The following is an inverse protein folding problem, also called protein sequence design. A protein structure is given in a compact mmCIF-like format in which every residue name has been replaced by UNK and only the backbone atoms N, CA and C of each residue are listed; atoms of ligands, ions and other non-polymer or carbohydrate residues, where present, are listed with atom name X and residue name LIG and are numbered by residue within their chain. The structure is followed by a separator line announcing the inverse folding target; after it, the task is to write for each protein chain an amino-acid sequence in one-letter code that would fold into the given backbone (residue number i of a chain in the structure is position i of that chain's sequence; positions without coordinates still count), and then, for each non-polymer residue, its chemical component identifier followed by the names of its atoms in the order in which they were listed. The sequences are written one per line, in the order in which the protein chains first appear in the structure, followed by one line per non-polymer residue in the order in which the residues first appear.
data_IF_473226404735
#
_entry.id   IF_473226404735
#
_cell.length_a   1.000
_cell.length_b   1.000
_cell.length_c   1.000
_cell.angle_alpha   90.00
_cell.angle_beta   90.00
_cell.angle_gamma   90.00
#
_symmetry.space_group_name_H-M   'P 1'
#
loop_
_entity.id
_entity.type
_entity.pdbx_description
1 polymer ?
#
# COMPACT_ATOMS: atom_id res chain seq x y z
N UNK A 1 41.24 -16.43 38.50
CA UNK A 1 41.83 -15.65 37.30
C UNK A 1 41.02 -15.80 36.02
N UNK A 2 40.56 -15.21 35.77
CA UNK A 2 41.00 -13.56 34.80
C UNK A 2 41.07 -13.79 33.57
N UNK A 3 40.81 -13.36 32.72
CA UNK A 3 39.52 -12.08 32.08
C UNK A 3 38.94 -11.93 30.80
N UNK A 4 38.17 -11.04 31.03
CA UNK A 4 37.32 -10.75 29.67
C UNK A 4 37.80 -9.79 28.80
N UNK A 5 37.96 -9.86 27.51
CA UNK A 5 37.80 -8.98 26.63
C UNK A 5 36.92 -7.89 26.49
N UNK A 6 37.08 -6.60 27.13
CA UNK A 6 36.55 -5.55 26.69
C UNK A 6 37.40 -4.88 25.46
N UNK A 7 36.64 -4.73 24.11
CA UNK A 7 36.73 -3.86 22.96
C UNK A 7 36.36 -2.33 23.39
N UNK A 8 37.73 -1.64 23.73
CA UNK A 8 37.42 -0.01 23.71
C UNK A 8 37.15 0.99 21.94
N UNK A 9 36.22 1.55 23.27
CA UNK A 9 35.94 2.80 21.67
C UNK A 9 37.40 3.77 21.65
N UNK A 10 37.57 3.57 19.95
CA UNK A 10 38.59 4.26 19.80
C UNK A 10 38.25 5.77 19.38
N UNK A 11 37.93 7.14 20.12
CA UNK A 11 37.66 8.45 20.37
C UNK A 11 39.03 8.80 19.35
N UNK A 12 38.94 9.14 17.95
CA UNK A 12 39.61 9.59 17.24
C UNK A 12 39.74 11.13 17.18
N UNK A 13 40.58 11.57 18.24
CA UNK A 13 41.30 13.43 18.03
C UNK A 13 41.12 13.85 16.33
N UNK A 14 40.63 14.77 15.89
CA UNK A 14 41.29 15.44 14.85
C UNK A 14 42.28 16.31 15.14
N UNK A 15 43.47 15.95 14.92
CA UNK A 15 44.65 16.96 14.79
C UNK A 15 44.70 18.17 13.54
N UNK A 16 45.37 19.31 13.78
CA UNK A 16 44.95 20.67 13.23
C UNK A 16 45.94 20.50 12.19
N UNK A 17 45.99 20.44 10.73
CA UNK A 17 46.47 20.80 9.75
C UNK A 17 48.39 21.26 10.15
N UNK A 18 48.23 22.75 10.94
CA UNK A 18 49.17 23.06 11.46
C UNK A 18 50.22 21.95 12.52
N UNK A 19 49.67 21.34 12.93
CA UNK A 19 50.45 19.72 13.89
C UNK A 19 51.01 18.62 12.43
N UNK A 20 50.43 18.62 11.79
CA UNK A 20 50.70 17.79 10.77
C UNK A 20 51.93 18.53 9.96
N UNK A 21 51.89 19.54 10.00
CA UNK A 21 52.86 20.50 9.09
C UNK A 21 54.82 20.32 9.70
N UNK A 22 54.11 20.09 11.11
CA UNK A 22 55.78 20.60 11.54
C UNK A 22 56.08 18.77 11.95
N UNK A 23 55.60 17.88 11.49
CA UNK A 23 55.96 16.40 12.08
C UNK A 23 56.88 15.95 9.82
N UNK A 24 56.55 16.98 9.17
CA UNK A 24 57.64 16.75 7.23
C UNK A 24 57.28 15.59 7.04
N UNK A 25 56.12 15.20 7.30
CA UNK A 25 55.34 13.74 6.65
C UNK A 25 54.99 14.29 5.05
N UNK A 26 55.61 14.22 3.98
CA UNK A 26 55.23 14.47 2.57
C UNK A 26 53.48 14.16 2.33
N UNK A 27 53.10 14.93 1.44
CA UNK A 27 51.81 15.31 1.03
C UNK A 27 51.95 14.28 -0.46
N UNK A 28 51.86 12.69 -0.02
CA UNK A 28 51.72 12.17 -1.25
C UNK A 28 51.45 10.26 -1.37
N UNK A 29 50.66 10.76 0.05
CA UNK A 29 50.10 9.24 0.14
C UNK A 29 48.66 9.03 1.23
N UNK A 30 47.19 9.90 0.82
CA UNK A 30 46.28 10.42 1.37
C UNK A 30 45.30 10.58 0.46
N UNK A 31 45.06 9.68 -0.80
CA UNK A 31 43.85 10.00 -1.51
C UNK A 31 43.20 9.15 -0.63
N UNK A 32 42.35 9.84 0.56
CA UNK A 32 41.23 8.89 1.14
C UNK A 32 39.76 8.74 0.42
N UNK A 33 39.23 8.07 -0.40
CA UNK A 33 38.03 8.02 -0.90
C UNK A 33 37.21 9.16 -0.29
N UNK A 34 37.35 10.24 -1.01
CA UNK A 34 36.24 11.23 -0.86
C UNK A 34 35.12 10.74 -0.58
N UNK A 35 34.24 11.01 0.82
CA UNK A 35 32.92 10.18 1.43
C UNK A 35 32.07 10.29 -0.26
N UNK A 36 31.98 9.50 -1.28
CA UNK A 36 30.78 9.36 -2.20
C UNK A 36 29.46 9.21 -1.33
N UNK A 37 28.88 10.86 -0.21
CA UNK A 37 28.32 10.77 1.12
C UNK A 37 26.75 11.07 0.70
N UNK A 38 26.37 11.97 -0.35
CA UNK A 38 25.26 12.40 -0.55
C UNK A 38 24.14 12.30 -1.26
N UNK A 39 24.39 11.44 -2.35
CA UNK A 39 23.73 10.82 -3.53
C UNK A 39 22.22 10.23 -2.95
N UNK A 40 22.08 10.00 -1.67
CA UNK A 40 20.87 10.25 -0.77
C UNK A 40 20.03 11.54 -1.12
N UNK A 41 21.07 12.45 -0.47
CA UNK A 41 20.08 13.60 -0.29
C UNK A 41 19.35 14.36 -2.04
N UNK A 42 20.06 13.82 -2.71
CA UNK A 42 19.59 14.57 -4.48
C UNK A 42 18.19 13.60 -4.82
N UNK A 43 18.35 11.90 -3.77
CA UNK A 43 16.85 11.13 -4.30
C UNK A 43 16.03 10.35 -3.24
N UNK A 44 16.27 11.46 -2.14
CA UNK A 44 15.72 11.67 -0.98
C UNK A 44 13.51 11.55 -0.85
N UNK A 45 13.69 12.35 -1.79
CA UNK A 45 12.27 12.12 -2.37
C UNK A 45 11.52 10.76 -2.89
N UNK A 46 12.47 9.96 -3.94
CA UNK A 46 12.24 9.01 -4.35
C UNK A 46 12.77 7.41 -3.08
N UNK A 47 12.99 7.82 -1.84
CA UNK A 47 12.68 6.59 -0.91
C UNK A 47 11.94 6.52 -0.35
N UNK A 48 11.16 5.21 -0.31
CA UNK A 48 10.24 5.02 0.66
C UNK A 48 10.47 4.73 2.42
N UNK A 49 9.93 5.67 3.02
CA UNK A 49 10.30 5.66 4.31
C UNK A 49 9.97 3.71 5.02
N UNK A 50 10.83 3.32 5.90
CA UNK A 50 10.84 2.06 6.42
C UNK A 50 10.92 2.48 7.89
N UNK A 51 10.16 1.69 8.69
CA UNK A 51 9.94 1.94 10.14
C UNK A 51 11.35 1.43 10.79
N UNK A 52 12.12 0.51 10.51
CA UNK A 52 13.18 0.02 10.69
C UNK A 52 14.72 0.78 10.33
N UNK A 53 14.44 1.67 9.54
CA UNK A 53 15.31 2.41 8.79
C UNK A 53 16.29 2.02 7.48
N UNK A 54 17.03 2.45 7.02
CA UNK A 54 17.90 1.86 5.85
C UNK A 54 19.27 2.21 6.05
N UNK A 55 20.33 1.76 5.57
CA UNK A 55 21.53 1.30 5.37
C UNK A 55 21.87 2.08 4.13
N UNK A 56 23.10 3.01 4.69
CA UNK A 56 23.44 4.15 3.92
C UNK A 56 24.31 3.58 2.71
N UNK A 57 24.91 2.88 3.16
CA UNK A 57 26.03 2.58 1.86
C UNK A 57 25.27 1.84 1.20
N UNK A 58 23.83 0.86 1.39
CA UNK A 58 23.51 0.42 0.50
C UNK A 58 22.01 1.05 -0.35
N UNK A 59 22.24 2.13 0.32
CA UNK A 59 20.98 2.96 -0.36
C UNK A 59 21.58 3.83 -1.33
N UNK A 60 23.15 4.29 -1.19
CA UNK A 60 23.90 4.97 -2.59
C UNK A 60 23.86 4.06 -3.57
N UNK A 61 24.31 3.00 -3.14
CA UNK A 61 24.66 1.48 -4.46
C UNK A 61 23.60 1.61 -5.44
N UNK A 62 22.38 1.68 -4.18
CA UNK A 62 20.62 1.08 -5.00
C UNK A 62 20.59 2.66 -5.60
N UNK A 63 20.71 3.53 -5.45
CA UNK A 63 20.14 5.09 -6.10
C UNK A 63 21.15 5.11 -7.68
N UNK A 64 22.47 5.06 -7.04
CA UNK A 64 23.11 4.51 -8.34
C UNK A 64 23.12 3.81 -9.71
N UNK A 65 22.31 2.70 -9.35
CA UNK A 65 21.97 1.80 -9.87
C UNK A 65 20.66 2.40 -10.88
N UNK A 66 20.24 3.11 -10.40
CA UNK A 66 18.74 4.50 -10.91
C UNK A 66 19.33 4.76 -12.02
N UNK A 67 20.39 5.60 -11.59
CA UNK A 67 20.69 6.55 -13.44
C UNK A 67 22.04 5.30 -14.15
N UNK A 68 22.59 4.30 -13.74
CA UNK A 68 23.49 3.87 -14.51
C UNK A 68 22.49 2.27 -15.22
N UNK A 69 21.95 2.35 -16.36
CA UNK A 69 21.09 0.99 -16.61
C UNK A 69 22.13 -0.21 -16.60
N UNK A 70 23.68 -0.15 -16.49
CA UNK A 70 24.55 -1.39 -16.48
C UNK A 70 23.83 -1.86 -15.01
N UNK A 71 24.39 -1.32 -14.26
CA UNK A 71 24.24 -1.52 -12.64
C UNK A 71 22.76 -1.83 -12.71
N UNK A 72 21.59 -1.12 -13.22
CA UNK A 72 20.16 -1.37 -13.04
C UNK A 72 20.13 -2.83 -13.78
N UNK A 73 20.51 -3.69 -14.69
CA UNK A 73 20.64 -5.02 -15.13
C UNK A 73 21.01 -5.67 -14.18
N UNK A 74 22.70 -5.20 -13.84
CA UNK A 74 23.04 -6.05 -12.76
C UNK A 74 22.04 -6.73 -11.53
N UNK A 75 21.34 -5.86 -11.10
CA UNK A 75 20.30 -5.93 -9.72
C UNK A 75 19.25 -6.61 -10.30
N UNK A 76 18.31 -6.70 -11.82
CA UNK A 76 17.82 -7.45 -11.84
C UNK A 76 18.05 -9.00 -12.38
N UNK A 77 19.38 -8.72 -12.82
CA UNK A 77 19.79 -10.51 -12.88
C UNK A 77 20.58 -11.07 -11.13
N UNK A 78 20.78 -10.15 -10.34
CA UNK A 78 20.95 -10.63 -9.00
C UNK A 78 19.49 -11.23 -8.58
N UNK A 79 18.68 -10.38 -8.62
CA UNK A 79 17.02 -10.66 -7.73
C UNK A 79 16.02 -12.23 -8.66
N UNK A 80 17.13 -12.19 -10.05
CA UNK A 80 16.41 -13.57 -10.86
C UNK A 80 17.06 -14.70 -10.17
N UNK A 81 18.74 -14.59 -9.71
CA UNK A 81 19.17 -16.17 -9.16
C UNK A 81 19.01 -15.93 -7.60
N UNK A 82 18.76 -14.94 -6.60
CA UNK A 82 17.90 -15.16 -5.39
C UNK A 82 16.69 -15.92 -5.41
N UNK A 83 15.90 -15.47 -6.05
CA UNK A 83 14.69 -16.16 -6.41
C UNK A 83 14.59 -17.92 -7.08
N UNK A 84 15.73 -18.05 -8.02
CA UNK A 84 15.94 -19.39 -8.04
C UNK A 84 16.81 -20.02 -7.35
N UNK A 85 17.70 -19.49 -6.65
CA UNK A 85 18.47 -19.97 -5.13
C UNK A 85 17.18 -20.41 -4.10
N UNK A 86 15.87 -19.59 -4.03
CA UNK A 86 15.26 -20.12 -3.13
C UNK A 86 14.03 -21.61 -3.67
N UNK A 87 14.47 -21.61 -4.82
CA UNK A 87 13.13 -22.77 -5.62
C UNK A 87 14.48 -23.81 -5.33
N UNK A 88 15.90 -23.77 -5.38
CA UNK A 88 16.81 -24.77 -5.27
C UNK A 88 17.09 -25.02 -4.36
N UNK A 89 16.71 -24.41 -3.03
CA UNK A 89 16.85 -24.16 -1.96
C UNK A 89 16.39 -25.72 -1.13
N UNK A 90 17.46 -26.74 -0.65
CA UNK A 90 16.83 -28.26 -0.19
C UNK A 90 17.52 -27.95 1.50
N UNK A 91 17.26 -26.99 2.14
CA UNK A 91 18.13 -26.93 3.48
C UNK A 91 16.44 -26.56 4.62
N UNK A 92 16.54 -27.45 5.96
CA UNK A 92 16.08 -27.48 6.84
C UNK A 92 14.74 -26.23 7.20
N UNK A 93 15.21 -25.43 6.34
CA UNK A 93 14.26 -24.07 6.87
C UNK A 93 14.01 -23.18 5.36
N UNK A 94 12.79 -23.69 4.70
CA UNK A 94 13.40 -23.46 3.24
C UNK A 94 12.44 -21.56 3.83
N UNK A 95 11.93 -20.95 4.65
CA UNK A 95 11.52 -20.19 5.25
C UNK A 95 12.95 -19.04 4.89
N UNK A 96 13.87 -19.12 5.49
CA UNK A 96 15.08 -17.99 5.28
C UNK A 96 15.37 -17.83 3.66
N UNK A 97 15.29 -18.63 2.64
CA UNK A 97 16.01 -17.32 1.38
C UNK A 97 14.80 -16.64 0.82
N UNK A 98 13.55 -16.76 1.57
CA UNK A 98 12.46 -15.25 1.45
C UNK A 98 12.92 -14.68 1.96
N UNK A 99 12.83 -14.80 3.32
CA UNK A 99 13.29 -13.63 4.18
C UNK A 99 14.59 -12.75 3.49
N UNK A 100 15.75 -13.47 3.03
CA UNK A 100 16.60 -12.55 2.74
C UNK A 100 16.67 -12.11 1.29
N UNK A 101 15.88 -12.76 0.50
CA UNK A 101 15.77 -12.25 -0.84
C UNK A 101 14.70 -10.86 -0.50
N UNK A 102 13.62 -11.11 0.18
CA UNK A 102 12.79 -10.04 0.90
C UNK A 102 13.71 -8.84 0.93
N UNK A 103 14.31 -9.02 1.68
CA UNK A 103 15.01 -8.35 2.64
C UNK A 103 16.15 -7.29 2.04
N UNK A 104 16.10 -8.17 0.48
CA UNK A 104 17.71 -7.24 -0.01
C UNK A 104 16.89 -6.69 -1.20
N UNK A 105 15.43 -7.33 -2.14
CA UNK A 105 14.48 -6.52 -2.75
C UNK A 105 14.28 -4.98 -1.89
N UNK A 106 13.78 -4.93 -0.30
CA UNK A 106 13.63 -3.03 -0.02
C UNK A 106 14.84 -2.80 0.25
N UNK A 107 16.16 -3.64 0.42
CA UNK A 107 17.42 -2.38 0.09
C UNK A 107 18.10 -2.13 -1.49
N UNK A 108 17.15 -2.83 -2.18
CA UNK A 108 17.87 -2.58 -3.49
C UNK A 108 16.83 -2.02 -4.33
N UNK A 109 15.83 -1.50 -3.78
CA UNK A 109 14.47 -0.85 -4.73
C UNK A 109 14.13 0.38 -3.95
N UNK A 110 15.04 1.51 -3.13
CA UNK A 110 14.85 2.45 -2.80
C UNK A 110 13.20 3.18 -2.68
N UNK A 111 12.82 3.09 -4.14
CA UNK A 111 11.52 3.82 -4.24
C UNK A 111 10.18 3.24 -4.60
N UNK A 112 10.51 1.96 -4.27
CA UNK A 112 9.31 0.60 -4.04
C UNK A 112 8.93 1.09 -5.33
N UNK A 113 7.47 0.79 -4.79
CA UNK A 113 6.38 0.20 -5.93
C UNK A 113 6.27 -0.53 -6.95
N UNK A 114 5.77 -0.59 -7.91
CA UNK A 114 5.05 -1.82 -8.38
C UNK A 114 6.07 -2.47 -9.38
N UNK A 115 7.24 -1.70 -9.45
CA UNK A 115 8.08 -2.69 -10.83
C UNK A 115 9.34 -3.11 -9.42
N UNK A 116 9.48 -3.10 -8.41
CA UNK A 116 10.01 -4.06 -7.71
C UNK A 116 9.39 -5.72 -7.39
N UNK A 117 8.43 -5.71 -7.66
CA UNK A 117 7.78 -6.70 -7.30
C UNK A 117 7.95 -7.32 -6.02
N UNK A 118 8.34 -6.75 -5.06
CA UNK A 118 7.91 -6.56 -3.51
C UNK A 118 6.68 -7.63 -3.34
N UNK A 119 5.57 -6.92 -3.38
CA UNK A 119 4.16 -7.52 -3.48
C UNK A 119 4.15 -8.48 -3.71
N UNK A 120 4.02 -9.07 -5.01
CA UNK A 120 4.46 -10.43 -5.77
C UNK A 120 5.44 -11.16 -4.58
N UNK A 121 6.56 -11.19 -4.09
CA UNK A 121 7.43 -11.75 -3.90
C UNK A 121 6.48 -12.25 -1.89
N UNK A 122 6.31 -10.93 -1.62
CA UNK A 122 5.40 -11.31 -0.38
C UNK A 122 4.62 -12.18 -0.67
N UNK A 123 3.38 -12.06 -1.51
CA UNK A 123 2.07 -13.44 -2.08
C UNK A 123 2.31 -14.27 -2.04
N UNK A 124 3.71 -14.69 -2.75
CA UNK A 124 4.23 -16.07 -3.03
C UNK A 124 4.64 -16.68 -2.17
N UNK A 125 5.24 -16.02 -1.39
CA UNK A 125 5.89 -16.50 0.33
C UNK A 125 4.46 -16.93 1.22
N UNK A 126 3.76 -15.66 1.43
CA UNK A 126 2.37 -16.62 2.30
C UNK A 126 1.91 -17.45 1.39
N UNK A 127 1.93 -17.53 0.25
CA UNK A 127 1.07 -18.74 -0.35
C UNK A 127 1.73 -19.83 0.08
N UNK A 128 3.19 -19.79 -0.05
CA UNK A 128 4.11 -21.15 0.13
C UNK A 128 4.36 -21.97 1.36
N UNK A 129 3.50 -20.93 2.44
CA UNK A 129 3.91 -21.31 3.57
C UNK A 129 2.48 -21.31 4.81
N UNK A 130 1.79 -20.53 4.17
CA UNK A 130 0.53 -20.38 5.03
C UNK A 130 -0.48 -21.48 5.65
N UNK A 131 -0.41 -22.90 5.04
CA UNK A 131 -0.81 -24.05 5.38
C UNK A 131 0.24 -25.31 6.34
N UNK A 132 1.62 -24.47 6.63
CA UNK A 132 3.01 -25.24 6.86
C UNK A 132 2.54 -24.99 8.63
N UNK A 133 2.31 -25.82 9.24
CA UNK A 133 2.27 -25.71 10.90
C UNK A 133 3.10 -24.77 11.67
N UNK A 134 4.34 -25.60 10.77
CA UNK A 134 5.73 -25.54 11.57
C UNK A 134 5.61 -23.42 11.69
N UNK A 135 5.17 -22.74 10.76
CA UNK A 135 5.53 -21.32 10.65
C UNK A 135 4.38 -20.26 11.33
N UNK A 136 3.04 -21.07 11.47
CA UNK A 136 2.23 -20.91 11.74
C UNK A 136 2.27 -19.47 13.24
N UNK A 137 3.14 -19.90 14.16
CA UNK A 137 3.58 -19.17 15.26
C UNK A 137 5.12 -18.79 14.70
N UNK A 138 6.15 -18.58 13.72
CA UNK A 138 6.70 -18.19 13.71
C UNK A 138 6.71 -16.47 13.66
N UNK A 139 7.39 -15.41 13.89
CA UNK A 139 6.99 -14.28 14.18
C UNK A 139 8.09 -13.77 13.20
N UNK A 140 8.95 -14.21 12.14
CA UNK A 140 9.62 -14.11 10.90
C UNK A 140 8.28 -14.11 9.98
N UNK A 141 7.65 -15.04 9.70
CA UNK A 141 6.82 -15.42 9.07
C UNK A 141 5.34 -13.87 8.70
N UNK A 142 4.99 -14.09 10.35
CA UNK A 142 3.78 -12.86 10.93
C UNK A 142 4.49 -11.32 10.14
N UNK A 143 5.68 -10.97 10.40
CA UNK A 143 6.39 -10.10 9.66
C UNK A 143 6.01 -10.39 8.29
N UNK A 144 6.32 -10.81 7.41
CA UNK A 144 5.71 -10.90 6.50
C UNK A 144 4.18 -10.77 5.96
N UNK A 145 3.54 -11.33 6.64
CA UNK A 145 2.14 -11.18 6.21
C UNK A 145 1.86 -9.68 7.22
N UNK A 146 2.21 -8.98 7.91
CA UNK A 146 1.95 -7.86 8.15
C UNK A 146 2.48 -6.85 6.98
N UNK A 147 3.94 -7.04 6.64
CA UNK A 147 4.50 -5.88 5.37
C UNK A 147 3.69 -6.26 4.02
N UNK A 148 3.06 -7.44 4.05
CA UNK A 148 1.91 -7.84 2.93
C UNK A 148 0.63 -6.82 2.94
N UNK A 149 0.56 -7.25 4.09
CA UNK A 149 -1.02 -6.17 4.50
C UNK A 149 -0.69 -4.76 3.96
N UNK A 150 0.24 -4.08 4.93
CA UNK A 150 0.94 -2.80 4.72
C UNK A 150 0.74 -2.17 3.66
N UNK A 151 1.04 -3.10 2.05
CA UNK A 151 1.03 -2.79 0.51
C UNK A 151 -0.68 -3.02 0.09
N UNK A 152 -1.56 -3.71 0.93
CA UNK A 152 -2.82 -3.30 0.14
C UNK A 152 -3.62 -2.97 0.88
N UNK A 153 -4.46 -2.83 -0.43
CA UNK A 153 -6.06 -1.48 -0.25
C UNK A 153 -6.69 -1.95 0.97
N UNK A 154 -7.31 -3.02 0.94
CA UNK A 154 -7.73 -3.57 2.38
C UNK A 154 -7.23 -5.11 2.95
N UNK A 155 -6.35 -4.40 3.83
CA UNK A 155 -5.66 -4.97 4.96
C UNK A 155 -6.68 -5.75 5.82
N UNK A 156 -7.77 -5.41 5.98
CA UNK A 156 -8.96 -6.30 6.89
C UNK A 156 -9.14 -7.45 6.47
N UNK A 157 -8.86 -7.59 5.01
CA UNK A 157 -9.12 -9.00 5.02
C UNK A 157 -8.09 -10.22 5.31
N UNK A 158 -7.01 -9.35 4.99
CA UNK A 158 -5.77 -10.20 5.71
C UNK A 158 -5.71 -10.68 6.75
N UNK A 159 -6.10 -9.67 7.84
CA UNK A 159 -6.22 -10.26 9.17
C UNK A 159 -6.92 -11.31 9.61
N UNK A 160 -8.33 -11.15 8.90
CA UNK A 160 -9.45 -12.11 8.82
C UNK A 160 -8.99 -13.14 8.60
N UNK A 161 -8.19 -13.39 7.55
CA UNK A 161 -7.41 -14.60 6.52
C UNK A 161 -6.56 -15.35 8.08
N UNK A 162 -5.42 -14.34 8.13
CA UNK A 162 -4.87 -14.89 9.68
C UNK A 162 -5.37 -15.56 10.61
N UNK A 163 -6.80 -14.73 11.14
CA UNK A 163 -7.10 -15.34 12.05
C UNK A 163 -7.90 -16.50 12.05
N UNK A 164 -8.60 -16.90 10.64
CA UNK A 164 -9.40 -17.80 10.33
C UNK A 164 -8.32 -18.97 10.18
N UNK A 165 -7.00 -19.18 9.88
CA UNK A 165 -6.17 -20.16 9.76
C UNK A 165 -5.44 -20.37 10.93
N UNK A 166 -5.47 -19.61 12.48
CA UNK A 166 -4.99 -19.32 13.63
C UNK A 166 -3.53 -19.20 13.35
N UNK A 167 -3.11 -17.94 12.25
CA UNK A 167 -1.72 -17.76 12.27
C UNK A 167 -1.22 -16.73 13.18
N UNK A 168 -0.57 -16.49 13.94
CA UNK A 168 0.27 -15.87 14.33
C UNK A 168 -0.18 -14.93 15.86
N UNK A 169 -1.81 -16.21 16.34
CA UNK A 169 -2.29 -15.31 17.13
C UNK A 169 -1.81 -15.63 18.61
N UNK A 170 -0.49 -16.30 18.66
CA UNK A 170 0.74 -16.13 20.11
C UNK A 170 1.41 -14.60 20.26
N UNK A 171 1.12 -14.00 19.11
CA UNK A 171 2.29 -12.78 18.84
C UNK A 171 1.36 -11.46 19.82
N UNK A 172 1.59 -10.77 20.06
CA UNK A 172 1.49 -9.27 20.21
C UNK A 172 1.56 -8.22 19.42
N UNK A 173 2.40 -8.28 18.04
CA UNK A 173 2.26 -7.76 17.10
C UNK A 173 1.01 -7.92 16.11
N UNK A 174 0.41 -9.19 15.86
CA UNK A 174 -0.68 -8.95 14.96
C UNK A 174 -1.84 -7.99 16.01
N UNK A 175 -1.89 -8.47 16.88
CA UNK A 175 -3.01 -7.58 17.82
C UNK A 175 -2.76 -6.24 17.68
N UNK A 176 -1.69 -5.38 17.38
CA UNK A 176 -1.11 -4.23 18.10
C UNK A 176 -0.98 -3.46 16.48
N UNK A 177 -1.21 -4.51 15.81
CA UNK A 177 -1.29 -4.11 13.88
C UNK A 177 -2.81 -3.95 13.41
N UNK A 178 -3.19 -4.82 13.69
CA UNK A 178 -4.91 -5.09 13.33
C UNK A 178 -5.47 -4.06 14.17
N UNK A 179 -5.26 -3.84 15.55
CA UNK A 179 -6.43 -3.07 16.04
C UNK A 179 -5.72 -1.20 15.97
N UNK A 180 -4.78 -1.23 15.14
CA UNK A 180 -3.90 0.32 14.77
C UNK A 180 -4.70 0.29 13.44
N UNK A 181 -4.67 -0.37 12.41
CA UNK A 181 -5.97 -0.63 11.20
C UNK A 181 -6.84 -0.04 11.73
N UNK A 182 -8.00 -0.78 12.69
CA UNK A 182 -9.03 -0.68 12.83
C UNK A 182 -8.99 0.61 13.47
N UNK A 183 -8.35 1.34 14.60
CA UNK A 183 -8.56 3.09 14.63
C UNK A 183 -7.97 3.49 13.62
N UNK A 184 -7.58 3.67 12.74
CA UNK A 184 -6.99 4.18 11.37
C UNK A 184 -8.85 4.35 10.68
N UNK A 185 -9.45 3.45 10.42
CA UNK A 185 -10.35 2.70 9.63
C UNK A 185 -11.71 3.89 10.95
N UNK A 186 -11.67 4.94 11.87
CA UNK A 186 -12.08 5.17 12.99
C UNK A 186 -13.10 3.52 13.77
N UNK A 187 -12.91 2.64 13.75
CA UNK A 187 -13.60 1.37 14.04
C UNK A 187 -13.10 0.77 15.32
N UNK A 188 -13.58 2.32 16.66
CA UNK A 188 -12.88 1.72 17.83
C UNK A 188 -12.97 0.80 18.75
N UNK A 189 -14.67 0.65 18.56
CA UNK A 189 -14.91 -0.48 19.44
C UNK A 189 -14.46 -1.90 18.81
N UNK A 190 -14.42 -2.16 17.95
CA UNK A 190 -13.66 -3.33 17.78
C UNK A 190 -12.29 -3.50 17.73
N UNK A 191 -11.68 -2.11 17.57
CA UNK A 191 -9.86 -2.27 17.68
C UNK A 191 -10.03 -2.36 19.75
N UNK A 192 -10.56 -1.87 20.38
CA UNK A 192 -10.78 -2.65 21.37
C UNK A 192 -10.89 -3.77 21.94
N UNK A 193 -11.90 -4.59 20.95
CA UNK A 193 -12.36 -6.41 21.17
C UNK A 193 -10.80 -6.97 20.58
N UNK A 194 -9.97 -6.11 19.70
CA UNK A 194 -9.15 -7.03 19.24
C UNK A 194 -7.76 -6.72 20.15
N UNK A 195 -7.82 -5.91 20.96
CA UNK A 195 -7.03 -5.59 22.26
C UNK A 195 -6.95 -6.50 23.17
N UNK A 196 -8.14 -6.73 23.60
CA UNK A 196 -9.03 -7.59 24.83
C UNK A 196 -8.95 -8.91 24.41
N UNK A 197 -9.11 -9.37 23.13
CA UNK A 197 -8.63 -10.45 22.48
C UNK A 197 -7.08 -11.03 22.73
N UNK A 198 -6.06 -10.00 22.15
CA UNK A 198 -4.39 -10.40 22.25
C UNK A 198 -4.00 -10.50 23.59
N UNK A 199 -4.64 -9.88 24.57
CA UNK A 199 -4.57 -9.71 26.37
C UNK A 199 -4.94 -11.37 27.26
N UNK A 200 -6.35 -11.27 26.81
CA UNK A 200 -6.81 -12.51 27.05
C UNK A 200 -6.27 -13.68 26.41
N UNK A 201 -5.57 -14.07 25.23
CA UNK A 201 -4.82 -14.98 24.67
C UNK A 201 -3.62 -15.28 25.37
N UNK A 202 -3.17 -14.00 26.02
CA UNK A 202 -1.51 -13.68 27.01
C UNK A 202 -0.39 -13.69 25.62
N UNK A 203 -0.80 -12.77 24.72
CA UNK A 203 -0.25 -12.74 23.50
C UNK A 203 1.42 -12.02 23.54
N UNK A 204 2.56 -12.99 23.28
CA UNK A 204 3.94 -12.03 23.73
C UNK A 204 4.57 -10.97 22.36
N UNK A 205 5.14 -10.16 23.19
CA UNK A 205 5.43 -9.35 24.46
C UNK A 205 4.20 -9.20 24.99
N UNK A 206 3.44 -9.34 26.49
CA UNK A 206 2.56 -9.03 26.77
C UNK A 206 2.47 -7.37 27.26
N UNK A 207 3.50 -7.27 27.98
CA UNK A 207 3.80 -6.03 28.48
C UNK A 207 3.84 -4.84 27.56
N UNK A 208 4.28 -4.90 26.54
CA UNK A 208 4.13 -4.10 25.07
C UNK A 208 2.87 -4.41 24.22
N UNK A 209 2.21 -4.73 24.43
CA UNK A 209 0.69 -5.26 24.29
C UNK A 209 0.03 -4.35 25.28
N UNK A 210 -0.25 -4.35 26.32
CA UNK A 210 -0.91 -3.68 27.68
C UNK A 210 -0.35 -2.10 27.44
N UNK A 211 1.26 -1.83 27.54
CA UNK A 211 1.55 -0.70 27.16
C UNK A 211 0.62 0.43 26.09
N UNK A 212 0.57 -0.44 24.36
CA UNK A 212 -0.19 -0.37 23.98
C UNK A 212 -1.61 0.13 23.69
N UNK A 213 -2.26 -0.81 24.36
CA UNK A 213 -3.67 -0.70 24.68
C UNK A 213 -3.87 0.68 25.14
N UNK A 214 -3.24 0.97 26.31
CA UNK A 214 -3.30 2.28 27.02
C UNK A 214 -2.93 3.29 26.65
N UNK A 215 -2.26 3.02 25.43
CA UNK A 215 -1.90 4.70 24.83
C UNK A 215 -3.14 4.76 23.63
N UNK A 216 -3.75 4.00 23.21
CA UNK A 216 -5.00 3.41 22.48
C UNK A 216 -6.30 4.31 23.27
N UNK A 217 -6.16 3.86 24.74
CA UNK A 217 -7.31 4.05 25.57
C UNK A 217 -7.00 5.59 25.83
N UNK A 218 -6.01 6.38 25.76
CA UNK A 218 -5.88 8.15 25.87
C UNK A 218 -5.92 8.70 24.40
N UNK A 219 -5.82 7.84 23.47
CA UNK A 219 -6.37 8.38 21.96
C UNK A 219 -7.54 8.48 21.90
N UNK A 220 -8.34 7.59 22.28
CA UNK A 220 -9.82 7.16 22.09
C UNK A 220 -10.84 8.22 22.75
N UNK A 221 -10.14 8.43 24.36
CA UNK A 221 -10.78 9.43 24.86
C UNK A 221 -10.71 10.79 24.32
N UNK A 222 -9.50 11.39 24.38
CA UNK A 222 -9.36 12.53 23.78
C UNK A 222 -10.05 12.91 22.18
N UNK A 223 -9.71 11.82 21.22
CA UNK A 223 -10.80 12.18 19.79
C UNK A 223 -12.24 12.93 20.64
N UNK A 224 -12.72 11.77 21.39
CA UNK A 224 -14.36 12.33 21.58
C UNK A 224 -14.19 13.68 22.48
N UNK A 225 -13.20 13.94 23.05
CA UNK A 225 -13.81 14.91 23.68
C UNK A 225 -13.26 16.18 22.86
N UNK A 226 -12.46 15.75 21.59
CA UNK A 226 -12.44 17.20 20.72
C UNK A 226 -13.57 17.18 19.55
N UNK A 227 -14.72 16.08 19.61
CA UNK A 227 -15.42 16.27 18.85
C UNK A 227 -16.64 17.03 19.24
N UNK A 228 -16.53 17.45 20.96
CA UNK A 228 -17.86 18.06 21.57
C UNK A 228 -17.33 19.65 21.70
N UNK A 229 -16.63 19.67 21.35
CA UNK A 229 -15.93 21.47 21.80
C UNK A 229 -15.98 22.27 20.63
N UNK A 230 -15.37 21.64 19.37
CA UNK A 230 -15.38 22.25 17.90
C UNK A 230 -17.18 22.38 17.73
N UNK A 231 -17.77 22.33 18.12
CA UNK A 231 -19.39 22.66 17.52
C UNK A 231 -19.82 23.51 18.10
N UNK A 232 -19.18 24.49 18.78
CA UNK A 232 -19.22 26.18 19.33
C UNK A 232 -18.96 27.33 18.11
N UNK A 233 -18.24 27.01 16.98
CA UNK A 233 -17.62 28.13 16.50
C UNK A 233 -17.89 28.04 14.78
N UNK A 234 -18.70 26.84 13.88
CA UNK A 234 -19.16 27.23 12.96
C UNK A 234 -20.20 27.34 12.43
N UNK A 235 -20.39 28.58 12.37
CA UNK A 235 -21.97 29.97 11.50
C UNK A 235 -21.81 29.48 10.21
N UNK A 236 -20.90 28.44 9.74
CA UNK A 236 -21.43 28.22 8.18
C UNK A 236 -22.56 27.38 7.97
N UNK A 237 -23.41 28.01 6.59
CA UNK A 237 -24.53 27.03 6.25
C UNK A 237 -24.02 25.46 5.76
N UNK A 238 -24.56 24.68 7.22
CA UNK A 238 -24.61 23.26 7.01
C UNK A 238 -25.22 23.02 5.66
N UNK A 239 -25.21 21.62 4.77
CA UNK A 239 -25.63 21.09 4.05
C UNK A 239 -26.51 20.32 4.61
N UNK A 240 -28.30 20.44 4.45
CA UNK A 240 -29.01 19.91 4.77
C UNK A 240 -29.69 18.51 3.88
N UNK A 241 -29.43 17.39 4.31
CA UNK A 241 -30.25 16.61 3.51
C UNK A 241 -31.59 16.78 3.07
N UNK A 242 -31.33 16.24 1.59
CA UNK A 242 -32.75 16.40 1.16
C UNK A 242 -33.75 18.49 0.50
N UNK A 243 -32.60 19.21 0.92
CA UNK A 243 -32.71 20.55 0.54
C UNK A 243 -33.20 20.69 -1.13
N UNK A 244 -34.43 21.23 -1.41
CA UNK A 244 -34.54 21.54 -2.65
C UNK A 244 -34.31 23.37 -2.56
N UNK A 245 -32.87 23.21 -3.99
CA UNK A 245 -32.52 24.54 -4.16
C UNK A 245 -33.50 25.21 -5.27
N UNK A 246 -34.00 26.25 -4.77
CA UNK A 246 -34.74 26.87 -5.45
C UNK A 246 -33.74 27.92 -6.07
N UNK A 247 -33.61 27.95 -7.85
CA UNK A 247 -32.57 28.72 -8.74
C UNK A 247 -33.38 30.17 -8.12
N UNK A 248 -32.59 30.67 -7.55
CA UNK A 248 -32.96 32.49 -7.28
C UNK A 248 -33.33 32.97 -8.86
N UNK A 249 -34.14 34.17 -8.49
CA UNK A 249 -35.02 34.39 -10.13
C UNK A 249 -34.44 35.75 -10.33
N UNK A 250 -32.85 35.56 -11.00
CA UNK A 250 -32.76 36.64 -11.27
C UNK A 250 -31.59 35.97 -13.29
N UNK A 251 -32.14 35.74 -14.08
CA UNK A 251 -32.10 35.88 -15.23
C UNK A 251 -33.04 34.85 -16.04
N UNK A 252 -33.34 35.88 -17.01
CA UNK A 252 -35.00 36.49 -17.56
C UNK A 252 -34.34 35.19 -18.96
N UNK A 253 -35.10 34.32 -18.76
CA UNK A 253 -36.03 33.39 -20.38
C UNK A 253 -35.08 32.31 -20.44
N UNK A 254 -35.57 31.02 -20.73
CA UNK A 254 -35.89 29.53 -21.65
C UNK A 254 -34.84 28.46 -20.65
N UNK A 255 -35.33 28.06 -19.80
CA UNK A 255 -35.87 26.59 -20.09
C UNK A 255 -36.79 25.60 -19.30
N UNK A 256 -37.75 26.14 -18.97
CA UNK A 256 -39.16 24.77 -19.19
C UNK A 256 -38.43 23.53 -19.02
N UNK A 257 -37.74 22.62 -17.64
CA UNK A 257 -37.98 21.37 -17.31
C UNK A 257 -37.11 21.24 -15.86
N UNK A 258 -37.78 21.65 -14.78
CA UNK A 258 -37.71 21.41 -13.36
C UNK A 258 -38.66 20.48 -13.47
N UNK A 259 -39.00 19.15 -13.37
CA UNK A 259 -39.14 17.59 -12.86
C UNK A 259 -39.27 17.77 -11.63
N UNK A 260 -39.78 18.49 -10.78
CA UNK A 260 -39.73 18.25 -8.90
C UNK A 260 -41.17 18.03 -9.24
N UNK A 261 -41.89 16.84 -9.82
CA UNK A 261 -42.97 16.40 -9.49
C UNK A 261 -43.62 16.79 -7.77
N UNK A 262 -44.75 17.21 -8.11
CA UNK A 262 -45.71 17.84 -6.85
C UNK A 262 -46.09 15.94 -6.51
N UNK A 263 -45.52 14.89 -5.23
CA UNK A 263 -46.01 13.74 -5.42
C UNK A 263 -47.33 13.74 -5.29
N UNK A 264 -47.92 13.31 -6.10
CA UNK A 264 -49.78 13.00 -5.92
C UNK A 264 -49.95 11.65 -4.97
N UNK A 265 -50.08 11.69 -4.07
CA UNK A 265 -50.53 11.03 -2.84
C UNK A 265 -51.23 9.73 -3.58
N UNK A 266 -50.39 8.70 -3.88
CA UNK A 266 -51.24 7.48 -4.22
C UNK A 266 -51.72 6.90 -3.29
N UNK A 267 -52.81 6.88 -3.14
CA UNK A 267 -54.06 6.05 -2.02
C UNK A 267 -53.46 4.91 -2.29
N UNK A 268 -53.08 4.41 -0.91
CA UNK A 268 -52.88 2.73 -0.18
C UNK A 268 -53.93 1.79 -0.88
N UNK A 269 -53.82 1.49 -1.82
CA UNK A 269 -54.80 0.06 -1.93
C UNK A 269 -54.32 -1.35 -0.96
N UNK A 270 -54.48 -0.91 -0.13
CA UNK A 270 -54.44 -1.97 0.78
C UNK A 270 -55.58 -3.28 0.88
N UNK A 271 -54.72 -4.57 0.03
CA UNK A 271 -55.54 -5.86 -0.08
C UNK A 271 -55.36 -6.97 1.11
N UNK A 272 -53.46 -6.70 1.46
CA UNK A 272 -52.94 -7.78 2.32
C UNK A 272 -52.66 -7.19 3.52
N UNK A 273 -52.85 -8.24 4.18
CA UNK A 273 -52.45 -8.30 5.51
C UNK A 273 -50.60 -8.02 6.09
N UNK A 274 -50.75 -6.61 6.32
CA UNK A 274 -49.14 -6.55 6.56
C UNK A 274 -48.44 -7.70 7.86
N UNK A 275 -47.15 -8.38 7.38
CA UNK A 275 -46.53 -9.11 8.14
C UNK A 275 -45.76 -8.04 9.02
N UNK A 276 -45.32 -8.71 10.67
CA UNK A 276 -44.61 -7.90 11.30
C UNK A 276 -43.41 -7.98 11.30
N UNK A 277 -42.82 -6.81 11.34
CA UNK A 277 -41.11 -7.10 10.95
C UNK A 277 -40.88 -6.83 12.61
N UNK A 278 -40.32 -7.80 12.87
CA UNK A 278 -39.60 -8.46 14.37
C UNK A 278 -38.81 -7.30 14.80
N UNK A 279 -38.90 -6.49 16.33
CA UNK A 279 -38.18 -5.62 16.92
C UNK A 279 -37.93 -6.16 18.04
N UNK A 280 -36.30 -6.58 18.16
CA UNK A 280 -35.31 -6.76 18.59
C UNK A 280 -35.06 -5.96 19.92
N UNK A 281 -36.50 -6.21 20.94
CA UNK A 281 -36.02 -5.29 22.01
C UNK A 281 -35.45 -5.49 23.15
N UNK A 282 -34.96 -7.37 23.10
CA UNK A 282 -33.93 -7.46 23.90
C UNK A 282 -32.43 -7.94 23.45
N UNK A 283 -31.33 -7.04 23.54
CA UNK A 283 -30.41 -6.80 22.92
C UNK A 283 -29.26 -7.81 24.29
N UNK A 284 -29.44 -8.60 24.91
CA UNK A 284 -28.48 -8.74 25.98
C UNK A 284 -28.64 -10.72 25.52
N UNK A 285 -29.76 -11.14 25.67
CA UNK A 285 -29.96 -12.83 24.80
C UNK A 285 -29.46 -12.96 23.72
N UNK A 286 -30.28 -12.41 22.69
CA UNK A 286 -30.62 -12.69 21.42
C UNK A 286 -28.57 -12.41 20.55
N UNK A 287 -27.33 -11.43 21.23
CA UNK A 287 -26.44 -11.55 20.69
C UNK A 287 -25.51 -13.17 20.90
N UNK A 288 -26.11 -13.47 21.63
CA UNK A 288 -25.20 -15.11 21.50
C UNK A 288 -25.91 -16.14 20.64
N UNK A 289 -27.43 -15.90 20.71
CA UNK A 289 -27.57 -17.00 19.16
C UNK A 289 -27.64 -16.53 18.23
N UNK A 290 -27.38 -15.10 17.91
CA UNK A 290 -26.75 -14.75 16.76
C UNK A 290 -25.31 -14.94 15.84
N UNK A 291 -24.58 -14.72 17.00
CA UNK A 291 -23.03 -15.44 17.15
C UNK A 291 -23.14 -16.64 16.50
N UNK A 292 -23.78 -17.71 17.11
CA UNK A 292 -23.83 -18.96 16.35
C UNK A 292 -24.45 -19.51 15.22
N UNK A 293 -25.46 -18.44 15.05
CA UNK A 293 -26.37 -18.75 14.27
C UNK A 293 -26.15 -18.13 12.54
N UNK A 294 -24.99 -16.99 12.61
CA UNK A 294 -23.93 -16.73 11.34
C UNK A 294 -23.09 -17.47 11.29
N UNK A 295 -22.65 -18.52 12.20
CA UNK A 295 -21.56 -19.47 12.21
C UNK A 295 -22.05 -20.53 11.07
N UNK A 296 -23.15 -21.06 11.21
CA UNK A 296 -24.15 -22.07 10.13
C UNK A 296 -24.53 -21.57 8.97
N UNK A 297 -24.80 -20.37 8.41
CA UNK A 297 -25.20 -19.94 7.39
C UNK A 297 -24.29 -19.17 6.54
N UNK A 298 -23.10 -19.37 6.17
CA UNK A 298 -22.17 -18.41 5.71
C UNK A 298 -22.17 -19.19 3.67
N UNK A 299 -23.28 -19.41 3.70
CA UNK A 299 -23.46 -19.60 2.00
C UNK A 299 -23.43 -18.40 0.55
N UNK A 300 -22.50 -17.75 1.24
CA UNK A 300 -22.26 -16.78 0.05
C UNK A 300 -21.09 -17.07 -0.53
N UNK A 301 -21.52 -17.99 -1.69
CA UNK A 301 -20.62 -19.12 -2.35
C UNK A 301 -19.44 -17.51 -2.86
N UNK A 302 -19.45 -17.30 -3.15
CA UNK A 302 -18.60 -15.90 -3.81
C UNK A 302 -18.56 -14.26 -2.99
N UNK A 303 -17.74 -13.61 -2.16
CA UNK A 303 -17.18 -12.64 -2.15
C UNK A 303 -16.53 -12.26 -2.89
N UNK A 304 -17.55 -11.57 -4.27
CA UNK A 304 -16.58 -10.80 -5.32
C UNK A 304 -15.40 -10.08 -5.09
N UNK A 305 -14.12 -10.10 -5.75
CA UNK A 305 -13.58 -9.07 -5.18
C UNK A 305 -13.93 -7.78 -5.41
N UNK A 306 -12.85 -7.04 -4.61
CA UNK A 306 -13.01 -5.82 -4.53
C UNK A 306 -13.22 -4.69 -5.46
N UNK A 307 -12.63 -5.55 -6.93
CA UNK A 307 -12.78 -5.09 -8.29
C UNK A 307 -14.18 -5.35 -8.47
N UNK A 308 -14.73 -6.30 -8.51
CA UNK A 308 -15.82 -6.69 -8.71
C UNK A 308 -17.32 -5.76 -8.48
N UNK A 309 -16.69 -5.23 -6.95
CA UNK A 309 -17.77 -4.84 -6.20
C UNK A 309 -17.58 -3.42 -6.52
N UNK A 310 -16.60 -2.44 -7.33
CA UNK A 310 -16.04 -1.25 -7.34
C UNK A 310 -16.46 -0.65 -8.81
N UNK A 311 -16.78 -2.11 -9.50
CA UNK A 311 -15.99 -1.92 -11.38
C UNK A 311 -17.28 -1.06 -11.57
N UNK A 312 -18.81 -0.30 -10.66
CA UNK A 312 -19.22 0.79 -11.41
C UNK A 312 -19.19 2.07 -10.69
N UNK A 313 -18.04 1.76 -10.07
CA UNK A 313 -17.64 3.29 -9.04
C UNK A 313 -16.42 3.55 -9.98
N UNK A 314 -15.46 2.52 -10.94
CA UNK A 314 -14.26 3.08 -11.65
C UNK A 314 -14.37 2.79 -12.63
N UNK A 315 -14.23 4.18 -13.83
CA UNK A 315 -14.62 4.50 -14.98
C UNK A 315 -13.12 3.68 -15.83
N UNK A 316 -13.55 2.64 -16.68
CA UNK A 316 -12.08 2.13 -17.17
C UNK A 316 -11.32 3.12 -18.12
N UNK A 317 -9.71 2.99 -17.95
CA UNK A 317 -8.98 4.05 -18.46
C UNK A 317 -9.30 4.52 -19.76
N UNK A 318 -10.02 5.20 -20.44
CA UNK A 318 -10.56 5.89 -21.73
C UNK A 318 -9.05 6.44 -22.36
N UNK A 319 -8.73 6.09 -23.89
CA UNK A 319 -7.52 6.38 -24.45
C UNK A 319 -7.06 7.82 -24.52
N UNK A 320 -5.83 8.27 -23.62
CA UNK A 320 -5.97 9.61 -24.03
C UNK A 320 -6.15 10.64 -25.24
N UNK A 321 -5.91 9.78 -26.74
CA UNK A 321 -6.23 10.26 -27.99
C UNK A 321 -7.92 10.65 -28.39
N UNK A 322 -8.80 10.37 -27.35
CA UNK A 322 -10.50 10.24 -27.93
C UNK A 322 -11.04 11.26 -27.09
N UNK A 323 -10.42 12.43 -26.26
CA UNK A 323 -10.95 13.73 -26.05
C UNK A 323 -10.14 14.51 -26.85
N UNK A 324 -10.51 14.55 -28.32
CA UNK A 324 -9.84 16.27 -28.62
C UNK A 324 -11.31 17.32 -27.88
N UNK A 325 -10.63 18.77 -27.13
CA UNK A 325 -11.45 19.21 -26.92
C UNK A 325 -11.47 20.00 -28.21
N UNK A 326 -13.47 20.73 -28.65
CA UNK A 326 -13.76 21.44 -29.74
C UNK A 326 -13.19 22.37 -29.33
N UNK A 327 -12.45 23.17 -29.94
CA UNK A 327 -11.86 24.26 -30.29
C UNK A 327 -13.17 25.13 -30.89
N UNK A 328 -13.77 25.95 -29.78
CA UNK A 328 -15.18 26.46 -30.44
C UNK A 328 -14.48 27.98 -31.17
N UNK A 329 -14.27 27.67 -32.34
CA UNK A 329 -14.49 28.71 -33.78
C UNK A 329 -15.25 29.27 -33.38
N UNK A 330 -15.13 30.71 -32.24
CA UNK A 330 -16.20 31.75 -32.29
C UNK A 330 -15.83 32.33 -33.78
N UNK A 331 -17.02 31.99 -34.42
CA UNK A 331 -17.14 32.87 -36.14
C UNK A 331 -16.38 34.47 -35.39
N UNK A 332 -15.66 34.76 -35.82
CA UNK A 332 -14.94 36.17 -35.96
C UNK A 332 -15.16 36.45 -37.84
N UNK A 333 -15.58 37.62 -38.18
CA UNK A 333 -15.51 37.75 -39.39
C UNK A 333 -14.13 37.56 -40.05
N UNK A 334 -14.30 37.64 -41.35
CA UNK A 334 -12.96 37.19 -42.27
C UNK A 334 -11.78 38.52 -42.34
N UNK A 335 -10.91 38.26 -41.64
CA UNK A 335 -9.82 39.37 -41.55
C UNK A 335 -8.76 38.20 -42.05
N UNK A 336 -7.74 38.52 -42.96
CA UNK A 336 -6.82 37.94 -43.80
C UNK A 336 -5.97 37.04 -42.83
N UNK A 337 -5.63 36.12 -43.06
CA UNK A 337 -4.46 35.16 -42.72
C UNK A 337 -3.22 36.64 -42.50
N UNK A 338 -3.21 37.04 -41.54
CA UNK A 338 -1.19 37.38 -41.50
C UNK A 338 -0.54 36.24 -41.03
N UNK A 339 0.35 35.16 -41.53
CA UNK A 339 1.40 34.55 -40.99
C UNK A 339 1.87 34.40 -39.85
N UNK A 340 1.30 33.84 -39.18
CA UNK A 340 1.30 33.33 -37.76
C UNK A 340 3.39 32.75 -38.13
N UNK A 341 3.77 33.16 -37.66
CA UNK A 341 5.20 33.10 -37.95
C UNK A 341 5.71 31.78 -37.14
N UNK A 342 5.66 30.65 -37.47
CA UNK A 342 5.78 29.31 -37.34
C UNK A 342 7.25 29.34 -36.46
N UNK A 343 6.84 28.72 -35.25
CA UNK A 343 8.60 28.20 -34.50
C UNK A 343 9.05 27.42 -35.05
N UNK A 344 10.39 28.06 -36.03
CA UNK A 344 11.27 27.01 -36.29
C UNK A 344 12.39 26.39 -35.22
N UNK A 345 11.38 25.05 -35.33
CA UNK A 345 12.06 24.15 -34.98
C UNK A 345 13.54 23.28 -35.49
N UNK A 346 14.97 24.05 -35.34
CA UNK A 346 16.11 23.46 -35.38
C UNK A 346 16.19 22.16 -35.05
N UNK A 347 16.65 21.17 -35.78
CA UNK A 347 16.51 19.69 -35.55
C UNK A 347 18.48 19.65 -35.88
N UNK A 348 19.35 19.55 -34.95
CA UNK A 348 20.42 18.88 -35.61
C UNK A 348 20.67 17.95 -35.94
N UNK A 349 21.55 18.08 -36.99
CA UNK A 349 22.04 16.54 -37.95
C UNK A 349 22.76 15.52 -37.19
N UNK A 350 22.53 15.62 -35.80
CA UNK A 350 23.35 14.49 -34.96
C UNK A 350 22.03 13.52 -34.86
N UNK A 351 20.95 14.12 -34.76
CA UNK A 351 19.74 13.48 -34.01
C UNK A 351 18.97 12.47 -35.51
N UNK A 352 19.40 12.56 -36.66
CA UNK A 352 18.81 12.17 -37.82
C UNK A 352 19.67 10.66 -38.36
N UNK A 353 20.39 10.22 -37.71
CA UNK A 353 21.11 8.99 -37.40
C UNK A 353 21.11 7.76 -36.52
N UNK A 354 19.44 7.84 -35.94
CA UNK A 354 19.39 6.88 -34.97
C UNK A 354 17.54 6.12 -35.78
N UNK A 355 18.22 5.02 -36.13
CA UNK A 355 16.68 3.85 -36.90
C UNK A 355 16.33 3.27 -35.37
N UNK A 356 15.32 3.61 -36.20
CA UNK A 356 14.05 2.99 -34.92
C UNK A 356 13.97 1.70 -34.69
N UNK A 357 14.14 1.12 -33.63
CA UNK A 357 14.53 -0.22 -33.19
C UNK A 357 12.66 -0.60 -33.17
N UNK A 358 12.56 -1.67 -34.58
CA UNK A 358 11.34 -1.97 -34.47
C UNK A 358 11.51 -3.11 -33.59
N UNK A 359 10.23 -3.35 -32.47
CA UNK A 359 10.01 -4.50 -31.62
C UNK A 359 8.73 -5.25 -32.17
N UNK A 360 8.85 -6.62 -32.67
CA UNK A 360 7.84 -7.79 -33.13
C UNK A 360 6.69 -8.11 -32.26
N UNK A 361 5.66 -8.03 -32.41
CA UNK A 361 4.72 -8.73 -31.15
C UNK A 361 4.39 -9.80 -31.82
N UNK A 362 4.11 -10.68 -30.71
CA UNK A 362 4.00 -12.06 -31.01
C UNK A 362 2.81 -12.33 -30.08
N UNK A 363 1.72 -13.49 -30.16
CA UNK A 363 0.51 -14.05 -29.58
C UNK A 363 0.63 -14.59 -28.66
N UNK A 364 0.49 -15.01 -27.32
CA UNK A 364 -0.87 -15.59 -26.99
C UNK A 364 0.14 -17.24 -25.90
N UNK A 365 -0.51 -17.62 -25.22
CA UNK A 365 -0.24 -17.55 -23.67
C UNK A 365 0.44 -18.50 -22.79
N UNK A 366 0.33 -18.27 -21.37
CA UNK A 366 0.67 -18.70 -20.32
C UNK A 366 1.89 -19.68 -19.79
N UNK A 367 2.27 -19.50 -18.71
CA UNK A 367 2.76 -20.46 -17.67
C UNK A 367 4.75 -20.05 -18.07
N UNK A 368 5.09 -19.53 -16.92
CA UNK A 368 6.63 -19.00 -16.28
C UNK A 368 6.34 -17.30 -16.34
N UNK A 369 5.49 -16.70 -15.12
CA UNK A 369 5.70 -15.77 -14.69
C UNK A 369 6.81 -14.84 -13.73
N UNK A 370 7.91 -15.45 -13.22
CA UNK A 370 8.75 -15.07 -12.89
C UNK A 370 9.99 -14.94 -13.15
N UNK A 371 10.42 -16.03 -13.98
CA UNK A 371 12.02 -15.90 -14.77
C UNK A 371 12.11 -15.00 -15.90
N UNK A 372 11.11 -14.30 -16.45
CA UNK A 372 10.77 -13.48 -17.59
C UNK A 372 9.63 -12.15 -17.60
N UNK A 373 9.30 -12.08 -16.25
CA UNK A 373 8.68 -11.01 -15.73
C UNK A 373 8.86 -9.56 -16.42
N UNK A 374 8.37 -9.17 -17.59
CA UNK A 374 8.81 -8.10 -18.02
C UNK A 374 7.87 -6.98 -16.39
N UNK A 375 8.65 -5.67 -16.55
CA UNK A 375 8.27 -4.57 -15.44
C UNK A 375 6.59 -4.23 -15.76
N UNK A 376 6.34 -4.60 -16.84
CA UNK A 376 4.92 -4.07 -16.77
C UNK A 376 3.85 -5.20 -16.98
N UNK A 377 4.25 -6.71 -16.81
CA UNK A 377 3.63 -7.52 -16.18
C UNK A 377 3.80 -7.96 -14.44
N UNK A 378 4.70 -7.20 -14.16
CA UNK A 378 5.27 -7.00 -12.07
C UNK A 378 4.56 -5.72 -12.59
N UNK A 379 4.23 -4.61 -12.49
CA UNK A 379 3.05 -3.87 -12.62
C UNK A 379 1.92 -4.46 -12.30
N UNK A 380 0.97 -5.18 -12.97
CA UNK A 380 -0.35 -5.61 -13.44
C UNK A 380 -0.91 -6.82 -12.40
N UNK A 381 0.28 -7.16 -11.93
CA UNK A 381 0.05 -8.61 -10.95
C UNK A 381 0.45 -7.84 -10.17
N UNK A 382 1.05 -6.50 -9.33
CA UNK A 382 1.47 -6.11 -8.27
C UNK A 382 -0.14 -5.03 -7.62
N UNK A 383 -0.30 -4.37 -8.96
CA UNK A 383 -1.93 -3.55 -8.50
C UNK A 383 -2.90 -4.82 -8.35
N UNK A 384 -3.10 -5.78 -8.81
CA UNK A 384 -4.08 -6.97 -8.97
C UNK A 384 -4.24 -6.97 -7.39
N UNK A 385 -2.97 -7.85 -6.94
CA UNK A 385 -2.56 -7.58 -5.25
C UNK A 385 -2.96 -6.88 -4.62
N UNK A 386 -2.88 -5.89 -4.72
CA UNK A 386 -2.87 -4.34 -3.92
C UNK A 386 -4.45 -4.54 -3.79
N UNK A 387 -5.21 -4.34 -4.81
CA UNK A 387 -6.76 -4.39 -4.92
C UNK A 387 -7.37 -5.93 -4.06
N UNK A 388 -6.88 -7.37 -4.45
CA UNK A 388 -7.17 -8.64 -4.15
C UNK A 388 -6.34 -9.29 -3.52
N UNK A 389 -5.74 -9.10 -2.12
CA UNK A 389 -4.77 -9.88 -1.82
C UNK A 389 -4.99 -11.04 -1.45
N UNK A 390 -6.22 -11.71 -1.80
CA UNK A 390 -5.76 -13.35 -1.57
C UNK A 390 -6.60 -13.47 -2.77
N UNK A 391 -6.58 -13.27 -3.62
CA UNK A 391 -7.14 -13.81 -5.74
C UNK A 391 -6.58 -14.94 -5.46
N UNK A 392 -5.03 -15.45 -5.45
CA UNK A 392 -4.30 -16.70 -6.04
C UNK A 392 -4.15 -17.27 -4.41
N UNK A 393 -5.36 -17.49 -3.26
CA UNK A 393 -5.54 -18.57 -2.73
C UNK A 393 -6.45 -19.30 -3.03
N UNK A 394 -6.73 -20.75 -2.13
CA UNK A 394 -7.91 -21.82 -2.42
C UNK A 394 -8.99 -21.43 -1.90
N UNK A 395 -10.00 -21.02 -2.47
CA UNK A 395 -11.27 -21.01 -2.20
C UNK A 395 -11.52 -21.83 -0.44
N UNK A 396 -11.11 -22.14 -0.08
CA UNK A 396 -11.28 -23.04 0.73
C UNK A 396 -10.49 -22.40 2.00
N UNK A 397 -9.75 -21.94 1.92
CA UNK A 397 -8.63 -21.37 2.45
C UNK A 397 -9.08 -19.69 3.46
N UNK A 398 -10.29 -19.37 2.69
CA UNK A 398 -11.29 -18.24 3.16
C UNK A 398 -12.63 -18.71 3.75
N UNK A 399 -12.89 -19.99 4.61
CA UNK A 399 -13.50 -20.33 5.07
C UNK A 399 -13.46 -20.58 6.59
#
# INVERSE_FOLDING_TARGET
MAAAAVAAEEMVAVLDEETLALMGMSSAAAAAPVAVGAEWETFKENVRPLKRGRDVSKLNRALKAQVDPAQRAALLEARRRMIEAIYEYQGEDPLQPWLDCIKWVQESFPTGGECSGLVVLYEQCVRTFWHDERYKDDLRFLKVWLEYAGNCADAEVIYRFLEANQIGQSHAIYYMSYASLLESKNKLRKANEIFGLGIARKAKPLEKLEAVYRTFLRRSTKKSEHSEQDDTTNDLPIRSFGTSLKRDENRNQQADNSHLGRPRALQRIDVNKPLSVYKDENLLQNQVIDRTRRKENASWRTLGTQADRNKENNMMPTKWACHKVPQKVGARGAVQPTRATSIEVFVDEECAKEPTRMVPKSPNPSVLKLRQATSKSLKKETELLKENPLHNFPLSSLR
#
